data_IF_712890316417
#
_entry.id   IF_712890316417
#
_cell.length_a   1.000
_cell.length_b   1.000
_cell.length_c   1.000
_cell.angle_alpha   90.00
_cell.angle_beta   90.00
_cell.angle_gamma   90.00
#
_symmetry.space_group_name_H-M   'P 1'
#
loop_
_entity.id
_entity.type
_entity.pdbx_description
1 polymer ?
#
# COMPACT_ATOMS: atom_id res chain seq x y z
N UNK A 1 -17.82 4.31 12.41
CA UNK A 1 -17.04 4.28 11.11
C UNK A 1 -18.36 5.00 10.01
N UNK A 2 -18.06 5.80 9.61
CA UNK A 2 -19.27 5.97 8.41
C UNK A 2 -18.31 5.67 7.13
N UNK A 3 -18.89 4.49 6.29
CA UNK A 3 -18.49 3.98 4.96
C UNK A 3 -19.21 4.80 3.84
N UNK A 4 -19.49 5.14 3.99
CA UNK A 4 -20.20 5.84 2.96
C UNK A 4 -19.38 6.89 3.39
N UNK A 5 -19.19 7.92 3.70
CA UNK A 5 -17.95 9.07 3.89
C UNK A 5 -16.62 8.24 3.31
N UNK A 6 -16.45 7.18 3.93
CA UNK A 6 -14.93 6.70 3.23
C UNK A 6 -15.09 6.41 1.80
N UNK A 7 -16.09 6.02 1.51
CA UNK A 7 -16.02 5.55 0.20
C UNK A 7 -16.09 6.56 -0.63
N UNK A 8 -17.03 7.36 -0.31
CA UNK A 8 -17.28 9.06 -1.59
C UNK A 8 -15.41 10.04 -1.22
N UNK A 9 -14.65 9.35 -0.41
CA UNK A 9 -13.71 10.37 -0.65
C UNK A 9 -12.41 9.54 -1.28
N UNK A 10 -12.91 8.24 -1.40
CA UNK A 10 -11.46 7.82 -2.52
C UNK A 10 -12.31 8.01 -3.73
N UNK A 11 -14.17 7.86 -4.12
CA UNK A 11 -14.58 8.09 -5.48
C UNK A 11 -13.95 9.79 -5.64
N UNK A 12 -13.98 9.96 -5.02
CA UNK A 12 -14.04 11.78 -5.33
C UNK A 12 -12.44 12.21 -5.53
N UNK A 13 -11.13 11.55 -4.69
CA UNK A 13 -10.00 12.26 -5.33
C UNK A 13 -9.68 10.83 -6.52
N UNK A 14 -10.23 9.93 -6.97
CA UNK A 14 -10.27 9.43 -8.20
C UNK A 14 -10.80 9.95 -9.06
N UNK A 15 -11.80 10.52 -9.23
CA UNK A 15 -12.60 11.24 -10.31
C UNK A 15 -12.04 12.37 -10.95
N UNK A 16 -11.18 13.25 -9.98
CA UNK A 16 -10.80 14.37 -10.41
C UNK A 16 -9.48 13.68 -11.26
N UNK A 17 -8.92 12.91 -10.83
CA UNK A 17 -7.35 12.31 -11.71
C UNK A 17 -8.13 11.57 -13.29
N UNK A 18 -9.02 11.09 -12.94
CA UNK A 18 -9.85 10.89 -14.24
C UNK A 18 -10.24 11.80 -15.10
N UNK A 19 -11.40 12.47 -14.53
CA UNK A 19 -11.25 13.50 -15.75
C UNK A 19 -9.93 14.26 -16.32
N UNK A 20 -9.00 14.51 -15.63
CA UNK A 20 -7.28 14.83 -15.73
C UNK A 20 -6.99 14.19 -16.97
N UNK A 21 -7.26 12.80 -16.88
CA UNK A 21 -6.95 11.80 -17.78
C UNK A 21 -7.47 11.72 -19.01
N UNK A 22 -8.62 12.16 -18.96
CA UNK A 22 -9.98 12.03 -20.24
C UNK A 22 -9.72 13.29 -20.74
N UNK A 23 -9.01 14.35 -20.17
CA UNK A 23 -9.28 15.74 -21.01
C UNK A 23 -7.89 15.76 -21.53
N UNK A 24 -6.82 14.99 -21.07
CA UNK A 24 -5.56 14.87 -21.97
C UNK A 24 -5.32 13.66 -22.65
N UNK A 25 -6.44 13.23 -22.58
CA UNK A 25 -6.98 11.97 -23.80
C UNK A 25 -7.53 12.71 -24.76
N UNK A 26 -8.08 13.53 -24.83
CA UNK A 26 -9.41 13.88 -25.90
C UNK A 26 -8.20 14.69 -26.97
N UNK A 27 -7.28 15.38 -26.15
CA UNK A 27 -6.67 16.33 -27.06
C UNK A 27 -5.77 15.57 -28.21
N UNK A 28 -5.41 14.14 -27.79
CA UNK A 28 -4.47 13.37 -28.91
C UNK A 28 -5.68 13.31 -29.45
N UNK A 29 -7.04 12.89 -29.99
CA UNK A 29 -7.95 12.82 -30.92
C UNK A 29 -7.73 13.71 -32.16
N UNK A 30 -7.20 15.21 -32.12
CA UNK A 30 -6.90 15.64 -33.33
C UNK A 30 -5.96 15.74 -33.74
N UNK A 31 -4.49 14.95 -33.27
CA UNK A 31 -3.57 14.56 -33.93
C UNK A 31 -3.32 13.46 -34.98
N UNK A 32 -2.32 13.72 -36.23
CA UNK A 32 -1.93 12.80 -36.74
C UNK A 32 -1.46 11.20 -35.89
N UNK A 33 -1.60 10.08 -36.51
CA UNK A 33 -0.49 9.03 -36.23
C UNK A 33 0.72 9.16 -35.45
N UNK A 34 1.70 9.77 -35.74
CA UNK A 34 3.08 10.04 -35.64
C UNK A 34 3.43 11.08 -34.05
N UNK A 35 2.61 12.07 -34.22
CA UNK A 35 1.90 12.71 -33.42
C UNK A 35 1.03 12.24 -32.05
N UNK A 36 0.30 11.81 -32.60
CA UNK A 36 -0.57 11.09 -31.59
C UNK A 36 0.45 9.97 -30.62
N UNK A 37 1.39 9.32 -31.12
CA UNK A 37 1.87 8.15 -30.76
C UNK A 37 3.01 9.05 -29.61
N UNK A 38 3.65 10.19 -29.89
CA UNK A 38 4.41 10.68 -29.28
C UNK A 38 4.11 11.70 -27.95
N UNK A 39 2.36 12.00 -28.60
CA UNK A 39 1.76 12.56 -27.13
C UNK A 39 1.51 11.22 -26.18
N UNK A 40 1.50 10.09 -26.83
CA UNK A 40 0.66 8.65 -26.19
C UNK A 40 2.04 8.82 -24.94
N UNK A 41 2.87 8.97 -25.15
CA UNK A 41 4.85 9.06 -24.68
C UNK A 41 4.37 10.09 -23.07
N UNK A 42 3.77 11.04 -23.55
CA UNK A 42 3.47 12.02 -22.28
C UNK A 42 2.21 11.19 -21.31
N UNK A 43 1.13 11.27 -22.13
CA UNK A 43 -0.01 10.67 -21.42
C UNK A 43 0.63 9.36 -20.16
N UNK A 44 1.50 8.38 -20.89
CA UNK A 44 2.01 7.30 -20.26
C UNK A 44 2.79 7.90 -18.53
N UNK A 45 2.95 8.95 -18.59
CA UNK A 45 3.83 9.48 -17.46
C UNK A 45 2.68 10.14 -16.14
N UNK A 46 1.30 10.66 -16.91
CA UNK A 46 0.25 11.12 -16.06
C UNK A 46 -0.41 9.98 -15.68
N UNK A 47 -0.64 9.16 -16.60
CA UNK A 47 -1.25 7.55 -16.15
C UNK A 47 -0.59 6.72 -15.00
N UNK A 48 0.30 7.08 -14.77
CA UNK A 48 1.03 6.23 -13.85
C UNK A 48 1.21 7.20 -12.39
N UNK A 49 1.57 8.68 -12.77
CA UNK A 49 1.64 9.47 -11.41
C UNK A 49 0.33 9.76 -10.95
N UNK A 50 -0.96 8.87 -11.86
CA UNK A 50 -2.34 9.23 -11.25
C UNK A 50 -2.67 8.20 -10.30
N UNK A 51 -2.01 6.67 -10.98
CA UNK A 51 -2.05 5.57 -10.45
C UNK A 51 -1.18 5.52 -9.11
N UNK A 52 -0.04 5.98 -9.00
CA UNK A 52 0.77 5.61 -7.89
C UNK A 52 0.44 6.83 -6.71
N UNK A 53 -0.18 8.04 -6.99
CA UNK A 53 -0.77 8.85 -6.18
C UNK A 53 -1.92 9.00 -5.64
N UNK A 54 -3.15 8.50 -6.42
CA UNK A 54 -3.81 7.38 -5.91
C UNK A 54 -4.27 6.58 -5.06
N UNK A 55 -3.05 5.16 -5.09
CA UNK A 55 -3.25 4.01 -4.41
C UNK A 55 -2.58 4.64 -3.24
N UNK A 56 -1.79 5.46 -3.24
CA UNK A 56 -0.89 5.72 -1.86
C UNK A 56 -2.02 6.94 -1.03
N UNK A 57 -2.76 7.36 -1.97
CA UNK A 57 -4.18 8.67 -1.14
C UNK A 57 -4.81 7.62 -0.83
N UNK A 58 -5.43 5.98 -1.10
CA UNK A 58 -6.43 5.40 -0.68
C UNK A 58 -6.06 4.27 0.57
N UNK A 59 -4.82 4.18 0.62
CA UNK A 59 -4.28 3.25 1.80
C UNK A 59 -4.08 4.24 2.32
N UNK A 60 -3.59 5.26 2.69
CA UNK A 60 -3.05 6.25 3.75
C UNK A 60 -4.48 6.53 4.52
N UNK A 61 -5.85 6.66 3.70
CA UNK A 61 -7.08 6.71 3.91
C UNK A 61 -7.22 5.78 5.22
N UNK A 62 -7.42 4.49 4.46
CA UNK A 62 -7.65 3.46 5.06
C UNK A 62 -7.14 3.20 6.14
N UNK A 63 -5.23 3.47 6.23
CA UNK A 63 -4.63 3.60 7.90
C UNK A 63 -5.20 4.57 8.85
N UNK A 64 -5.65 5.92 8.15
CA UNK A 64 -6.43 7.19 9.41
C UNK A 64 -7.82 6.38 9.96
N UNK A 65 -8.31 5.91 8.92
CA UNK A 65 -9.72 5.35 9.12
C UNK A 65 -9.95 4.07 10.03
N UNK A 66 -9.21 3.28 10.16
CA UNK A 66 -8.76 2.52 11.03
C UNK A 66 -7.84 2.72 12.21
N UNK A 67 -6.94 3.83 12.31
CA UNK A 67 -6.37 4.28 13.42
C UNK A 67 -7.50 4.97 14.37
N UNK A 68 -8.61 5.49 13.78
CA UNK A 68 -10.18 6.04 14.57
C UNK A 68 -10.79 5.42 14.89
N UNK A 69 -10.89 4.53 14.73
CA UNK A 69 -11.79 3.38 15.38
C UNK A 69 -10.96 2.72 16.67
N UNK A 70 -9.77 3.19 17.32
CA UNK A 70 -9.70 2.86 18.35
C UNK A 70 -9.53 1.54 19.26
N UNK A 71 -9.40 0.47 18.04
CA UNK A 71 -9.65 -0.91 18.73
C UNK A 71 -8.00 -1.38 19.44
N UNK A 72 -8.38 -2.38 19.98
CA UNK A 72 -7.11 -3.01 20.75
C UNK A 72 -6.10 -3.78 19.73
N UNK A 73 -4.85 -3.84 19.71
CA UNK A 73 -4.00 -4.86 19.51
C UNK A 73 -4.67 -6.11 19.62
N UNK A 74 -5.46 -6.55 20.43
CA UNK A 74 -5.89 -7.92 20.75
C UNK A 74 -7.42 -8.35 20.19
N UNK A 75 -7.77 -7.43 19.67
CA UNK A 75 -8.67 -7.32 18.82
C UNK A 75 -8.64 -7.06 17.14
N UNK A 76 -7.57 -6.98 16.51
CA UNK A 76 -7.27 -6.56 15.61
C UNK A 76 -6.47 -7.96 14.64
N UNK A 77 -6.89 -7.72 13.64
CA UNK A 77 -6.07 -8.84 12.46
C UNK A 77 -4.56 -8.84 12.91
N UNK A 78 -4.13 -9.96 12.28
CA UNK A 78 -2.58 -10.08 12.58
C UNK A 78 -1.54 -8.86 11.96
N UNK A 79 -2.36 -9.11 10.57
CA UNK A 79 -1.60 -8.07 9.54
C UNK A 79 -1.25 -6.66 10.29
N UNK A 80 -2.23 -6.35 11.19
CA UNK A 80 -2.28 -4.67 11.55
C UNK A 80 -2.15 -4.78 13.01
N UNK A 81 -2.12 -6.14 13.39
CA UNK A 81 -0.99 -5.73 14.65
C UNK A 81 0.73 -6.18 14.34
N UNK A 82 0.67 -6.76 13.52
CA UNK A 82 2.21 -6.55 13.43
C UNK A 82 2.93 -5.33 12.11
N UNK A 83 1.97 -4.12 11.68
CA UNK A 83 2.06 -3.51 11.20
C UNK A 83 2.25 -2.29 12.46
N UNK A 84 1.26 -2.45 13.12
CA UNK A 84 1.91 -1.56 14.99
C UNK A 84 2.72 -1.67 15.41
N UNK A 85 3.12 -2.97 15.80
CA UNK A 85 4.30 -3.36 16.43
C UNK A 85 5.84 -3.44 15.57
N UNK A 86 5.84 -2.69 14.72
CA UNK A 86 7.07 -2.82 13.83
C UNK A 86 8.18 -2.61 14.88
N UNK A 87 7.98 -1.32 15.53
CA UNK A 87 9.23 -0.90 16.65
C UNK A 87 9.52 -1.88 17.78
N UNK A 88 8.31 -2.69 18.07
CA UNK A 88 8.73 -3.34 19.12
C UNK A 88 9.25 -4.93 18.11
N UNK A 89 8.85 -5.11 17.13
CA UNK A 89 9.68 -6.22 16.43
C UNK A 89 11.13 -5.99 15.85
N UNK A 90 10.94 -4.26 15.79
CA UNK A 90 12.92 -4.02 15.39
C UNK A 90 13.55 -4.09 16.62
N UNK A 91 12.48 -3.69 17.94
CA UNK A 91 13.77 -3.62 19.42
C UNK A 91 14.32 -5.18 19.35
N UNK A 92 13.24 -6.22 19.05
CA UNK A 92 13.95 -7.94 19.38
C UNK A 92 14.99 -8.51 18.29
N UNK A 93 14.53 -7.65 17.22
CA UNK A 93 16.32 -8.06 16.58
C UNK A 93 17.36 -7.08 16.58
N UNK A 94 17.51 -6.32 17.58
CA UNK A 94 18.53 -5.30 17.09
C UNK A 94 19.27 -6.08 18.47
N UNK A 95 20.20 -6.66 17.47
CA UNK A 95 21.54 -7.26 17.89
C UNK A 95 22.49 -6.44 19.05
N UNK A 96 22.39 -5.17 18.90
CA UNK A 96 22.97 -4.08 19.94
C UNK A 96 22.49 -3.90 21.10
N UNK A 97 21.14 -4.25 21.29
CA UNK A 97 20.79 -4.61 22.50
C UNK A 97 21.06 -5.61 23.38
N UNK A 98 21.66 -4.97 24.78
CA UNK A 98 22.42 -5.76 25.15
C UNK A 98 21.60 -6.39 26.62
N UNK A 99 21.57 -7.24 27.30
CA UNK A 99 20.98 -7.54 28.22
C UNK A 99 21.94 -6.62 29.52
N UNK A 100 21.00 -6.01 30.41
CA UNK A 100 21.24 -4.78 31.53
C UNK A 100 22.06 -5.82 32.98
N UNK A 101 21.67 -7.19 32.96
CA UNK A 101 22.16 -7.56 34.51
C UNK A 101 23.50 -7.96 34.14
N UNK A 102 24.00 -8.19 32.60
CA UNK A 102 25.31 -8.95 31.95
C UNK A 102 26.27 -7.71 31.69
N UNK A 103 25.95 -6.81 31.47
CA UNK A 103 26.54 -5.33 30.79
C UNK A 103 28.10 -4.92 31.49
N UNK A 104 28.77 -5.56 30.67
CA UNK A 104 30.07 -5.38 31.76
C UNK A 104 30.87 -6.55 32.37
N UNK A 105 29.94 -7.81 32.69
CA UNK A 105 30.43 -8.79 33.70
C UNK A 105 30.76 -10.18 32.70
N UNK A 106 30.03 -10.14 31.87
CA UNK A 106 30.25 -10.95 30.78
C UNK A 106 30.84 -11.34 29.23
N UNK A 107 31.63 -11.99 29.15
CA UNK A 107 31.90 -12.32 27.27
C UNK A 107 30.53 -12.06 26.79
N UNK A 108 30.98 -11.36 25.74
CA UNK A 108 30.00 -10.72 24.61
C UNK A 108 29.01 -12.38 24.21
N UNK A 109 27.75 -12.37 24.57
CA UNK A 109 27.13 -13.66 24.90
C UNK A 109 26.07 -13.15 23.85
N UNK A 110 25.72 -13.57 22.71
CA UNK A 110 24.57 -12.82 21.20
C UNK A 110 23.32 -13.89 22.02
N UNK A 111 23.46 -15.15 21.87
CA UNK A 111 22.42 -15.86 22.44
C UNK A 111 21.74 -15.68 23.79
N UNK A 112 22.55 -15.18 24.85
CA UNK A 112 21.79 -14.46 26.28
C UNK A 112 21.28 -13.40 25.98
N UNK A 113 21.80 -12.18 25.47
CA UNK A 113 21.12 -11.27 24.80
C UNK A 113 19.86 -11.30 24.21
N UNK A 114 20.08 -12.27 23.26
CA UNK A 114 18.57 -12.01 22.14
C UNK A 114 17.80 -12.80 23.43
N UNK A 115 17.90 -13.92 23.95
CA UNK A 115 17.03 -14.80 25.27
C UNK A 115 16.31 -13.79 26.12
N UNK A 116 17.15 -12.51 26.56
CA UNK A 116 16.61 -11.12 27.47
C UNK A 116 15.47 -10.60 26.45
N UNK A 117 15.78 -10.34 25.50
CA UNK A 117 15.03 -9.68 24.54
C UNK A 117 13.96 -10.23 24.04
N UNK A 118 13.63 -11.68 23.89
CA UNK A 118 12.84 -12.67 23.63
C UNK A 118 11.53 -12.47 25.22
N UNK A 119 13.00 -12.71 26.23
CA UNK A 119 11.98 -12.70 27.87
C UNK A 119 11.12 -11.75 28.02
N UNK A 120 11.78 -10.18 27.72
CA UNK A 120 11.15 -9.14 27.76
C UNK A 120 9.72 -8.78 26.92
N UNK A 121 10.11 -9.36 26.22
CA UNK A 121 8.69 -9.05 25.10
C UNK A 121 7.49 -10.01 25.71
N UNK A 122 7.83 -11.24 25.98
CA UNK A 122 6.82 -12.16 26.73
C UNK A 122 6.58 -11.54 28.06
N UNK A 123 6.89 -10.97 28.80
CA UNK A 123 6.85 -10.69 30.31
C UNK A 123 5.79 -9.24 29.76
N UNK A 124 6.28 -8.40 28.65
CA UNK A 124 5.27 -7.00 28.47
C UNK A 124 4.51 -7.46 27.24
N UNK A 125 3.67 -8.85 27.15
CA UNK A 125 2.85 -9.08 25.87
C UNK A 125 1.69 -8.58 25.94
N UNK A 126 1.24 -8.66 27.19
CA UNK A 126 -0.38 -8.45 28.06
C UNK A 126 -0.53 -6.61 27.75
N UNK A 127 0.59 -6.19 28.36
CA UNK A 127 0.54 -4.77 27.70
C UNK A 127 0.78 -4.19 26.27
N UNK A 128 1.44 -4.87 25.31
CA UNK A 128 1.49 -4.79 24.44
C UNK A 128 0.19 -5.35 23.60
N UNK A 129 -0.48 -5.94 23.66
CA UNK A 129 -1.59 -6.09 23.33
C UNK A 129 -2.73 -5.46 23.47
N UNK A 130 -2.70 -4.85 24.40
CA UNK A 130 -3.65 -3.85 25.53
C UNK A 130 -3.28 -2.59 24.69
N UNK A 131 -2.45 -2.43 23.94
CA UNK A 131 -2.25 -0.74 22.73
C UNK A 131 -3.31 -0.72 21.72
N UNK A 132 -4.03 0.22 21.79
CA UNK A 132 -4.42 0.78 20.81
C UNK A 132 -3.68 0.51 19.22
N UNK A 133 -4.60 0.27 18.35
CA UNK A 133 -3.96 0.39 16.71
C UNK A 133 -3.28 1.65 16.63
N UNK A 134 -2.59 1.67 16.08
CA UNK A 134 -1.60 3.05 15.82
C UNK A 134 -0.57 2.24 14.39
N UNK A 135 -1.14 2.58 13.13
CA UNK A 135 -0.30 2.39 12.21
C UNK A 135 0.44 3.41 11.47
N UNK A 136 1.64 3.53 11.56
CA UNK A 136 1.87 4.82 10.80
C UNK A 136 1.87 4.71 9.46
N UNK A 137 1.83 6.07 8.59
CA UNK A 137 1.33 6.33 7.09
C UNK A 137 2.70 6.02 6.68
N UNK A 138 4.12 6.04 7.15
CA UNK A 138 5.17 5.79 6.36
C UNK A 138 5.24 4.37 6.12
N UNK A 139 3.98 3.56 6.81
CA UNK A 139 4.27 1.71 6.10
C UNK A 139 3.89 1.87 4.97
N UNK A 140 3.11 2.57 4.37
CA UNK A 140 2.98 2.51 2.88
C UNK A 140 4.43 3.04 2.48
N UNK A 141 4.84 1.73 1.54
CA UNK A 141 6.35 2.38 0.74
C UNK A 141 6.16 1.58 -0.68
N UNK A 142 5.57 3.12 -1.75
CA UNK A 142 5.57 2.59 -2.71
C UNK A 142 7.13 2.44 -3.31
N UNK A 143 8.09 2.44 -3.08
CA UNK A 143 9.37 2.21 -3.18
C UNK A 143 10.09 3.14 -4.55
N UNK A 144 9.74 4.63 -4.29
CA UNK A 144 9.39 5.49 -5.59
C UNK A 144 9.19 4.56 -6.44
N UNK A 145 8.38 3.67 -6.95
CA UNK A 145 8.50 3.02 -8.32
C UNK A 145 6.96 2.07 -7.99
N UNK A 146 5.88 2.14 -8.17
CA UNK A 146 4.77 1.37 -8.04
C UNK A 146 4.58 -0.27 -8.81
N UNK A 147 4.61 -0.76 -8.93
CA UNK A 147 5.09 -2.33 -9.47
C UNK A 147 4.28 -2.89 -8.81
N UNK A 148 3.54 -3.84 -9.61
CA UNK A 148 2.28 -5.51 -9.37
C UNK A 148 3.26 -5.62 -7.76
N UNK A 149 4.24 -5.74 -7.46
CA UNK A 149 4.85 -6.69 -6.66
C UNK A 149 5.04 -5.62 -4.96
N UNK A 150 4.95 -4.06 -5.35
CA UNK A 150 4.70 -3.31 -4.37
C UNK A 150 3.28 -2.83 -4.25
N UNK A 151 2.28 -3.32 -5.11
CA UNK A 151 0.75 -3.29 -4.88
C UNK A 151 0.64 -4.82 -3.78
N UNK A 152 1.06 -6.00 -4.42
CA UNK A 152 0.79 -6.90 -3.37
C UNK A 152 1.61 -6.72 -1.59
N UNK A 153 2.68 -5.95 -2.05
CA UNK A 153 3.30 -5.96 -0.63
C UNK A 153 2.27 -5.16 0.56
N UNK A 154 2.36 -4.07 -0.16
CA UNK A 154 1.26 -2.44 0.51
C UNK A 154 -0.16 -3.49 1.07
N UNK A 155 -0.67 -3.98 0.00
CA UNK A 155 -2.17 -4.90 0.77
C UNK A 155 -2.08 -6.16 1.46
N UNK A 156 -1.26 -6.64 1.24
CA UNK A 156 -0.79 -7.50 2.12
C UNK A 156 -0.49 -7.55 3.71
N UNK A 157 0.35 -6.59 3.72
CA UNK A 157 0.68 -5.45 5.09
C UNK A 157 -0.36 -4.78 5.82
N UNK A 158 -1.51 -5.05 4.64
CA UNK A 158 -2.76 -4.69 5.66
C UNK A 158 -3.57 -5.37 5.52
N UNK A 159 -3.43 -6.86 5.30
CA UNK A 159 -4.45 -7.93 5.60
C UNK A 159 -5.56 -7.70 4.08
N UNK A 160 -5.24 -7.05 3.33
CA UNK A 160 -6.47 -7.07 2.37
C UNK A 160 -6.32 -8.12 1.26
N UNK A 161 -6.72 -8.54 -0.05
CA UNK A 161 -6.28 -9.38 -0.72
C UNK A 161 -5.69 -8.38 -1.69
N UNK A 162 -4.39 -9.12 -2.07
CA UNK A 162 -3.50 -8.52 -2.77
C UNK A 162 -2.95 -9.70 -4.41
N UNK A 163 -3.98 -10.61 -4.29
CA UNK A 163 -3.85 -11.31 -6.05
C UNK A 163 -4.24 -10.83 -6.96
N UNK A 164 -3.44 -10.06 -8.01
CA UNK A 164 -3.46 -9.44 -9.49
C UNK A 164 -3.40 -10.23 -10.35
N UNK A 165 -4.24 -10.54 -11.33
CA UNK A 165 -3.88 -11.37 -12.43
C UNK A 165 -2.71 -11.28 -13.29
N UNK A 166 -2.52 -12.09 -14.01
CA UNK A 166 -1.02 -12.36 -14.89
C UNK A 166 -0.38 -10.97 -15.49
N UNK A 167 -2.35 -10.64 -16.56
CA UNK A 167 -2.46 -9.65 -17.81
C UNK A 167 -2.08 -8.69 -16.99
N UNK A 168 -2.68 -8.03 -16.16
CA UNK A 168 -2.36 -7.28 -14.88
C UNK A 168 -1.26 -7.15 -15.34
N UNK A 169 -0.96 -7.66 -14.11
CA UNK A 169 1.16 -7.43 -13.89
C UNK A 169 1.63 -7.29 -15.35
N UNK A 170 1.65 -7.78 -15.83
CA UNK A 170 2.32 -7.88 -17.28
C UNK A 170 2.85 -6.25 -17.76
N UNK A 171 0.98 -5.71 -17.87
CA UNK A 171 0.74 -4.30 -18.35
C UNK A 171 1.37 -3.23 -16.91
N UNK A 172 1.06 -3.20 -15.70
CA UNK A 172 1.30 -2.54 -15.12
C UNK A 172 2.92 -2.68 -14.85
N UNK A 173 3.88 -3.75 -15.05
CA UNK A 173 5.33 -3.88 -15.14
C UNK A 173 5.79 -3.10 -15.99
N UNK A 174 4.82 -3.35 -17.24
CA UNK A 174 5.85 -2.48 -18.54
C UNK A 174 5.41 -0.88 -18.61
N UNK A 175 4.11 -0.26 -18.30
CA UNK A 175 3.64 0.75 -17.95
C UNK A 175 4.77 1.35 -16.88
N UNK A 176 4.99 0.79 -16.27
CA UNK A 176 6.27 1.29 -15.21
C UNK A 176 7.71 1.74 -15.71
N UNK A 177 7.97 0.70 -16.47
CA UNK A 177 8.82 0.41 -17.24
C UNK A 177 9.24 1.22 -18.21
N UNK A 178 8.69 1.36 -19.13
CA UNK A 178 8.06 2.65 -19.67
C UNK A 178 8.01 3.97 -19.80
N UNK A 179 7.16 4.25 -18.35
CA UNK A 179 7.36 5.64 -17.51
C UNK A 179 9.15 5.66 -17.14
N UNK A 180 9.53 4.79 -16.66
CA UNK A 180 11.23 5.16 -16.32
C UNK A 180 12.00 5.37 -17.45
N UNK A 181 12.06 5.07 -18.68
CA UNK A 181 12.44 5.27 -19.82
C UNK A 181 12.01 6.61 -20.04
N UNK A 182 10.85 6.89 -20.34
CA UNK A 182 10.62 8.22 -20.34
C UNK A 182 11.21 9.53 -19.84
N UNK A 183 10.82 9.33 -18.15
CA UNK A 183 11.44 10.22 -16.88
C UNK A 183 13.11 10.49 -17.22
N UNK A 184 13.66 9.10 -17.57
CA UNK A 184 15.23 9.17 -17.79
C UNK A 184 15.66 9.32 -19.08
N UNK A 185 14.98 9.98 -20.21
CA UNK A 185 15.22 10.39 -21.50
C UNK A 185 16.12 9.92 -22.38
N UNK A 186 15.82 7.75 -21.78
CA UNK A 186 16.19 6.89 -22.62
C UNK A 186 14.90 6.75 -23.94
N UNK A 187 13.78 7.06 -23.88
CA UNK A 187 12.58 6.47 -24.84
C UNK A 187 12.04 8.24 -25.47
N UNK A 188 12.69 7.37 -27.00
CA UNK A 188 12.24 8.48 -27.64
C UNK A 188 11.31 8.12 -28.64
N UNK A 189 11.18 7.02 -28.73
CA UNK A 189 9.71 6.50 -29.42
C UNK A 189 8.51 6.19 -28.86
N UNK A 190 7.47 6.74 -29.81
CA UNK A 190 5.87 6.66 -29.00
C UNK A 190 5.45 5.58 -28.27
N UNK A 191 3.87 5.31 -28.06
CA UNK A 191 3.03 4.61 -27.31
C UNK A 191 2.08 4.56 -28.19
N UNK A 192 2.06 3.22 -28.96
CA UNK A 192 0.41 2.99 -29.77
C UNK A 192 -0.46 3.22 -29.19
N UNK A 193 -1.75 3.31 -29.70
CA UNK A 193 -2.84 3.11 -29.11
C UNK A 193 -3.05 1.82 -28.47
N UNK A 194 -2.90 0.95 -28.95
CA UNK A 194 -3.50 -0.62 -28.36
C UNK A 194 -2.52 -0.98 -26.98
N UNK A 195 -1.33 -0.43 -26.94
CA UNK A 195 -0.20 -0.23 -26.32
C UNK A 195 -0.88 0.48 -24.53
N UNK A 196 -1.14 1.57 -24.86
CA UNK A 196 -1.44 2.44 -24.22
C UNK A 196 -3.29 1.89 -23.76
N UNK A 197 -4.50 1.65 -24.28
CA UNK A 197 -5.52 1.11 -23.56
C UNK A 197 -5.43 -0.08 -23.27
N UNK A 198 -3.89 -0.80 -23.08
CA UNK A 198 -3.82 -1.93 -22.24
C UNK A 198 -3.57 -1.70 -20.73
N UNK A 199 -2.41 -0.48 -21.11
CA UNK A 199 -1.90 0.23 -19.64
C UNK A 199 -3.41 0.87 -18.71
N UNK A 200 -4.16 1.24 -19.60
CA UNK A 200 -5.00 2.32 -19.10
C UNK A 200 -6.30 1.19 -18.25
N UNK A 201 -6.73 0.15 -19.07
CA UNK A 201 -7.93 -0.74 -18.86
C UNK A 201 -6.97 -1.74 -17.51
N UNK A 202 -5.75 -1.80 -17.15
CA UNK A 202 -5.06 -2.39 -16.33
C UNK A 202 -4.59 -1.69 -14.82
N UNK A 203 -4.54 -0.16 -15.15
CA UNK A 203 -4.84 0.47 -14.06
C UNK A 203 -6.49 0.68 -13.95
N UNK A 204 -7.10 1.18 -14.19
CA UNK A 204 -8.63 1.60 -14.01
C UNK A 204 -8.88 0.47 -13.18
N UNK A 205 -8.88 -1.43 -13.46
CA UNK A 205 -8.90 -2.23 -12.98
C UNK A 205 -8.21 -2.48 -11.67
N UNK A 206 -7.19 -2.27 -11.39
CA UNK A 206 -6.37 -2.47 -10.30
C UNK A 206 -7.21 -1.40 -9.24
N UNK A 207 -7.42 0.12 -9.96
CA UNK A 207 -7.67 1.08 -8.32
C UNK A 207 -9.63 0.60 -8.27
N UNK A 208 -9.86 0.28 -9.25
CA UNK A 208 -11.45 -0.27 -9.01
C UNK A 208 -11.62 -1.33 -8.22
N UNK A 209 -10.42 -2.38 -8.34
CA UNK A 209 -10.44 -3.32 -7.46
C UNK A 209 -9.88 -3.03 -5.74
N UNK A 210 -9.28 -2.36 -5.54
CA UNK A 210 -8.51 -1.63 -4.93
C UNK A 210 -9.33 -0.89 -3.55
N UNK A 211 -10.62 0.04 -4.34
CA UNK A 211 -11.57 0.89 -3.80
C UNK A 211 -12.71 -0.19 -3.02
N UNK A 212 -13.17 -1.14 -3.99
CA UNK A 212 -13.91 -2.32 -3.35
C UNK A 212 -13.43 -3.06 -2.14
N UNK A 213 -11.78 -3.48 -2.40
CA UNK A 213 -11.47 -3.83 -1.25
C UNK A 213 -11.52 -3.42 -0.16
N UNK A 214 -10.97 -2.27 -0.15
CA UNK A 214 -11.06 -1.30 1.22
C UNK A 214 -12.34 -1.31 1.54
N UNK A 215 -13.14 -0.78 0.98
CA UNK A 215 -14.72 -0.28 1.46
C UNK A 215 -15.38 -1.49 1.74
N UNK A 216 -15.15 -2.77 1.30
CA UNK A 216 -15.32 -4.25 1.65
C UNK A 216 -14.46 -4.15 3.00
N UNK A 217 -13.87 -4.21 3.33
CA UNK A 217 -12.73 -4.44 4.76
C UNK A 217 -13.56 -3.54 6.00
N UNK A 218 -13.72 -2.11 5.21
CA UNK A 218 -14.12 -1.44 6.36
C UNK A 218 -15.63 -2.11 6.58
N UNK A 219 -16.38 -1.98 5.41
CA UNK A 219 -17.65 -2.46 6.32
C UNK A 219 -17.93 -4.14 6.60
N UNK A 220 -17.02 -5.00 6.26
CA UNK A 220 -17.06 -6.02 7.08
C UNK A 220 -16.38 -6.67 7.98
N UNK A 221 -15.67 -5.15 8.44
CA UNK A 221 -14.97 -4.73 10.19
C UNK A 221 -13.63 -6.49 9.51
N UNK A 222 -12.92 -6.52 8.32
CA UNK A 222 -11.64 -7.10 8.04
C UNK A 222 -10.63 -6.93 8.83
N UNK A 223 -10.34 -5.60 9.64
CA UNK A 223 -9.52 -5.21 10.23
C UNK A 223 -9.41 -5.65 11.65
N UNK A 224 -10.61 -5.95 11.48
CA UNK A 224 -10.56 -7.16 12.95
C UNK A 224 -10.44 -9.05 13.18
N UNK A 225 -10.42 -9.53 14.19
CA UNK A 225 -10.19 -10.90 14.20
C UNK A 225 -12.20 -11.47 14.02
N UNK A 226 -11.97 -12.83 13.91
CA UNK A 226 -13.17 -13.19 13.09
C UNK A 226 -13.92 -13.33 14.54
N UNK A 227 -13.61 -13.30 15.86
CA UNK A 227 -14.87 -13.14 17.00
C UNK A 227 -14.76 -12.11 17.32
N UNK A 228 -14.41 -10.61 16.80
CA UNK A 228 -14.81 -9.77 17.01
C UNK A 228 -15.41 -9.11 16.37
N UNK A 229 -15.76 -9.87 14.80
CA UNK A 229 -16.64 -9.06 13.66
C UNK A 229 -18.09 -8.87 14.14
N UNK A 230 -18.60 -10.06 15.11
CA UNK A 230 -20.00 -10.28 14.76
C UNK A 230 -20.56 -9.54 16.29
N UNK A 231 -20.02 -8.96 17.04
CA UNK A 231 -20.50 -8.32 18.59
C UNK A 231 -21.20 -6.69 17.72
N UNK A 232 -21.22 -6.28 16.98
CA UNK A 232 -21.24 -5.28 16.58
C UNK A 232 -22.39 -5.24 15.80
N UNK A 233 -23.44 -5.54 16.37
CA UNK A 233 -25.17 -5.18 15.92
C UNK A 233 -25.88 -4.42 16.90
#
# INVERSE_FOLDING_TARGET
MDINAFRTELEQDWEWRLEELRLLKNLSSSLDKPKADIYRRSLVVFLYAHFEGFFQFALTHYIKTINDQDILCSQANSHLISATLTSVFKALRDDNAKCDFFKGHAPDDTKLHRFYRETQFIENSSSIFSRKVKIETTSIDLESNLSPVVVKKNLYKLGLPHELDKEIEGHLTKLKNIRNKIAHGERKEGVEAKEYEGFETSVMRTISTTMSNLTQACNEKLFLQEEFRAVSI
#
